data_IF_808578208166
#
_entry.id   IF_808578208166
#
_cell.length_a   1.000
_cell.length_b   1.000
_cell.length_c   1.000
_cell.angle_alpha   90.00
_cell.angle_beta   90.00
_cell.angle_gamma   90.00
#
_symmetry.space_group_name_H-M   'P 1'
#
loop_
_entity.id
_entity.type
_entity.pdbx_description
1 polymer ?
#
# COMPACT_ATOMS: atom_id res chain seq x y z
N UNK A 1 -2.26 -9.66 6.51
CA UNK A 1 -0.50 -9.76 6.30
C UNK A 1 -0.11 -9.60 4.88
N UNK A 2 0.47 -8.12 4.51
CA UNK A 2 1.01 -7.71 3.23
C UNK A 2 1.93 -9.25 2.46
N UNK A 3 1.89 -9.25 1.55
CA UNK A 3 2.47 -9.91 0.64
C UNK A 3 2.72 -8.47 -0.90
N UNK A 4 4.03 -9.04 -1.14
CA UNK A 4 4.43 -8.39 -2.75
C UNK A 4 5.04 -9.52 -3.30
N UNK A 5 4.66 -9.43 -4.96
CA UNK A 5 4.76 -10.41 -5.89
C UNK A 5 5.48 -9.66 -6.91
N UNK A 6 5.73 -10.59 -8.09
CA UNK A 6 6.53 -9.50 -9.24
C UNK A 6 5.15 -9.90 -10.28
N UNK A 7 5.16 -8.97 -11.00
CA UNK A 7 3.94 -8.56 -11.73
C UNK A 7 3.94 -8.71 -13.39
N UNK A 8 3.22 -9.85 -14.00
CA UNK A 8 3.07 -10.05 -15.32
C UNK A 8 3.37 -8.52 -16.33
N UNK A 9 4.01 -9.12 -18.00
CA UNK A 9 3.78 -7.95 -18.65
C UNK A 9 2.67 -7.81 -19.10
N UNK A 10 1.58 -8.36 -18.93
CA UNK A 10 0.09 -8.08 -19.42
C UNK A 10 -0.92 -6.58 -19.18
N UNK A 11 -0.96 -5.86 -20.39
CA UNK A 11 -2.17 -4.84 -20.26
C UNK A 11 -3.24 -4.80 -20.26
N UNK A 12 -3.63 -6.30 -19.19
CA UNK A 12 -4.82 -6.06 -18.75
C UNK A 12 -5.35 -5.10 -17.61
N UNK A 13 -6.57 -5.30 -17.27
CA UNK A 13 -7.53 -4.26 -16.50
C UNK A 13 -6.14 -3.86 -15.06
N UNK A 14 -5.39 -3.08 -14.67
CA UNK A 14 -4.64 -2.96 -13.83
C UNK A 14 -4.99 -2.71 -12.45
N UNK A 15 -6.37 -3.25 -11.84
CA UNK A 15 -6.92 -3.98 -10.95
C UNK A 15 -6.52 -4.79 -10.08
N UNK A 16 -6.51 -5.61 -11.37
CA UNK A 16 -5.99 -7.57 -11.45
C UNK A 16 -4.83 -7.61 -10.65
N UNK A 17 -4.76 -8.54 -10.08
CA UNK A 17 -3.27 -8.88 -9.41
C UNK A 17 -1.84 -8.92 -10.22
N UNK A 18 -2.33 -9.34 -11.52
CA UNK A 18 -1.24 -9.40 -12.30
C UNK A 18 0.19 -10.19 -11.50
N UNK A 19 -0.10 -11.63 -10.67
CA UNK A 19 0.47 -12.53 -10.74
C UNK A 19 1.17 -13.25 -11.82
N UNK A 20 2.57 -13.46 -11.36
CA UNK A 20 3.01 -14.51 -12.12
C UNK A 20 2.53 -15.80 -12.07
N UNK A 21 2.49 -17.02 -12.95
CA UNK A 21 1.94 -18.15 -13.18
C UNK A 21 3.21 -18.72 -13.48
N UNK A 22 3.72 -19.40 -12.56
CA UNK A 22 3.52 -19.83 -10.71
C UNK A 22 4.36 -18.53 -10.00
N UNK A 23 3.52 -17.90 -8.99
CA UNK A 23 3.34 -16.73 -8.58
C UNK A 23 4.40 -17.12 -7.64
N UNK A 24 5.47 -16.03 -7.68
CA UNK A 24 6.58 -15.97 -6.97
C UNK A 24 6.66 -14.55 -6.27
N UNK A 25 6.86 -15.21 -4.84
CA UNK A 25 6.58 -13.46 -3.45
C UNK A 25 7.67 -13.55 -3.07
N UNK A 26 7.53 -12.12 -2.81
CA UNK A 26 9.05 -11.80 -2.53
C UNK A 26 8.87 -11.41 -0.80
N UNK A 27 10.45 -12.16 -0.07
CA UNK A 27 9.95 -10.87 0.99
C UNK A 27 10.19 -9.64 1.64
N UNK A 28 9.87 -9.50 2.46
CA UNK A 28 10.50 -8.26 3.00
C UNK A 28 11.90 -7.59 2.84
N UNK A 29 12.58 -8.74 3.47
CA UNK A 29 14.11 -8.24 3.44
C UNK A 29 14.47 -8.39 2.18
N UNK A 30 13.85 -9.25 1.30
CA UNK A 30 14.50 -8.98 -0.52
C UNK A 30 13.80 -8.03 -1.18
N UNK A 31 13.07 -7.44 -0.24
CA UNK A 31 12.55 -6.25 -0.75
C UNK A 31 13.11 -5.00 -0.49
N UNK A 32 13.55 -4.84 0.57
CA UNK A 32 14.62 -4.11 1.20
C UNK A 32 15.88 -4.00 0.47
N UNK A 33 16.15 -4.67 0.43
CA UNK A 33 17.47 -4.79 -0.35
C UNK A 33 17.12 -4.62 -1.68
N UNK A 34 16.37 -4.78 -2.46
CA UNK A 34 16.33 -4.50 -3.89
C UNK A 34 15.58 -3.00 -4.36
N UNK A 35 15.36 -2.56 -3.44
CA UNK A 35 14.28 -1.62 -3.79
C UNK A 35 14.93 0.39 -2.50
N UNK A 36 15.76 -0.62 -1.68
CA UNK A 36 15.33 0.51 0.37
C UNK A 36 13.89 0.43 0.59
N UNK A 37 12.95 -0.38 0.40
CA UNK A 37 11.97 0.11 0.72
C UNK A 37 11.54 -0.46 2.15
N UNK A 38 11.68 0.23 3.14
CA UNK A 38 11.49 -0.41 4.39
C UNK A 38 10.03 -0.61 5.04
N UNK A 39 9.24 -1.96 5.58
CA UNK A 39 7.99 -1.80 5.99
C UNK A 39 7.53 -1.96 7.16
N UNK A 40 6.94 -1.13 7.97
CA UNK A 40 6.22 -0.89 9.29
C UNK A 40 5.16 -1.32 9.21
N UNK A 41 4.82 -2.44 9.79
CA UNK A 41 3.29 -2.40 10.62
C UNK A 41 2.79 -1.47 11.40
N UNK A 42 2.29 -0.66 12.05
CA UNK A 42 1.18 -0.36 13.00
C UNK A 42 -0.41 -0.08 12.88
N UNK A 43 -0.81 -0.23 13.72
CA UNK A 43 -2.52 0.11 13.68
C UNK A 43 -2.93 1.22 12.91
N UNK A 44 -3.64 1.48 12.36
CA UNK A 44 -4.30 2.68 11.38
C UNK A 44 -5.17 3.33 12.26
N UNK A 45 -5.68 3.06 12.99
CA UNK A 45 -6.77 3.47 14.14
C UNK A 45 -5.77 4.08 14.91
N UNK A 46 -4.91 3.80 15.66
CA UNK A 46 -4.14 4.29 16.34
C UNK A 46 -2.96 4.95 16.13
N UNK A 47 -2.74 5.38 14.63
CA UNK A 47 -1.86 5.89 14.15
C UNK A 47 -1.43 7.26 14.59
N UNK A 48 -2.27 7.94 15.21
CA UNK A 48 -1.61 9.29 15.39
C UNK A 48 -0.85 9.11 17.40
N UNK A 49 -1.17 7.93 17.92
CA UNK A 49 -0.71 8.04 19.71
C UNK A 49 0.90 6.78 18.78
N UNK A 50 0.85 6.65 17.65
CA UNK A 50 2.14 5.69 17.55
C UNK A 50 3.16 6.34 17.86
N UNK A 51 4.02 6.41 18.82
CA UNK A 51 5.21 6.76 19.23
C UNK A 51 6.43 6.55 18.13
N UNK A 52 6.29 5.41 18.05
CA UNK A 52 7.35 4.63 16.83
C UNK A 52 7.36 5.52 15.60
N UNK A 53 6.18 5.84 14.95
CA UNK A 53 5.89 6.73 13.87
C UNK A 53 6.49 8.15 14.24
N UNK A 54 6.21 8.34 15.58
CA UNK A 54 6.69 9.95 15.94
C UNK A 54 8.40 9.97 15.65
N UNK A 55 8.98 8.99 16.14
CA UNK A 55 10.36 8.41 16.47
C UNK A 55 11.01 8.67 15.10
N UNK A 56 10.27 7.97 14.28
CA UNK A 56 11.03 7.66 12.96
C UNK A 56 11.19 8.76 12.21
N UNK A 57 10.18 9.95 12.45
CA UNK A 57 9.70 10.97 11.56
C UNK A 57 10.50 12.15 12.25
N UNK A 58 10.86 11.80 13.21
CA UNK A 58 12.30 12.93 14.33
C UNK A 58 13.72 12.34 13.73
N UNK A 59 13.86 11.34 13.47
CA UNK A 59 15.03 11.12 12.95
C UNK A 59 15.34 11.32 11.43
N UNK A 60 14.09 11.45 10.66
CA UNK A 60 14.43 11.34 8.74
C UNK A 60 13.59 12.70 8.81
N UNK A 61 13.60 13.66 9.36
CA UNK A 61 13.74 15.14 9.26
C UNK A 61 12.11 15.56 8.40
N UNK A 62 10.70 15.63 9.19
CA UNK A 62 9.84 17.38 8.75
C UNK A 62 9.50 16.50 7.32
N UNK A 63 8.89 14.94 7.17
CA UNK A 63 8.39 14.98 5.82
C UNK A 63 6.93 15.99 6.46
N UNK A 64 6.28 17.05 5.69
CA UNK A 64 5.02 17.39 5.63
C UNK A 64 3.87 16.46 5.16
N UNK A 65 2.89 16.15 6.24
CA UNK A 65 1.61 15.52 6.66
C UNK A 65 0.23 15.68 5.30
N UNK A 66 -0.03 14.85 4.38
CA UNK A 66 -1.09 15.15 3.84
C UNK A 66 -1.87 13.64 4.18
N UNK A 67 -2.97 13.59 4.68
CA UNK A 67 -4.10 12.75 4.38
C UNK A 67 -4.71 12.40 3.24
N UNK A 68 -4.60 12.00 2.25
CA UNK A 68 -5.85 11.26 1.64
C UNK A 68 -6.77 10.09 1.56
N UNK A 69 -8.19 11.02 1.36
CA UNK A 69 -8.99 9.61 1.74
C UNK A 69 -10.01 9.42 0.23
N UNK A 70 -9.98 8.07 -0.24
CA UNK A 70 -10.79 8.20 -1.61
C UNK A 70 -11.83 6.94 -0.99
N UNK A 71 -12.88 7.62 -1.49
CA UNK A 71 -14.66 7.48 -1.30
C UNK A 71 -14.69 7.26 -2.47
N UNK A 72 -15.49 5.77 -2.79
CA UNK A 72 -16.46 5.49 -3.96
C UNK A 72 -17.82 6.05 -3.94
N UNK A 73 -18.32 7.32 -4.53
CA UNK A 73 -19.55 7.19 -4.59
C UNK A 73 -20.24 6.08 -5.69
N UNK A 74 -20.89 5.51 -5.07
CA UNK A 74 -21.71 4.80 -6.36
C UNK A 74 -23.71 5.61 -6.16
N UNK A 75 -23.41 6.02 -7.92
CA UNK A 75 -23.89 6.59 -8.56
C UNK A 75 -25.18 5.30 -8.57
N UNK A 76 -25.96 4.84 -8.13
CA UNK A 76 -27.14 3.89 -8.45
C UNK A 76 -27.87 5.07 -9.40
N UNK A 77 -27.82 4.79 -11.02
CA UNK A 77 -28.82 5.48 -12.09
C UNK A 77 -30.12 4.35 -11.78
N UNK A 78 -30.86 5.19 -10.80
CA UNK A 78 -32.41 4.39 -10.83
C UNK A 78 -33.31 4.52 -12.59
N UNK A 79 -32.91 3.66 -13.23
CA UNK A 79 -33.72 3.87 -14.31
C UNK A 79 -35.31 3.58 -14.15
N UNK A 80 -36.11 4.69 -13.85
CA UNK A 80 -36.99 4.80 -13.88
C UNK A 80 -38.26 5.14 -14.91
N UNK A 81 -38.26 3.91 -16.42
CA UNK A 81 -39.30 3.95 -17.07
C UNK A 81 -39.43 2.83 -17.63
#
# INVERSE_FOLDING_TARGET
>A
MVRAWYMDDSDSDKREPHMLDPPVFLSFEELNKKTGVDYFKFDADTWELNNELAELRKKKGTLSKMSVKFQKTLYQITTTS
#
